data_IF_834035836158
#
_entry.id   IF_834035836158
#
_cell.length_a   1.000
_cell.length_b   1.000
_cell.length_c   1.000
_cell.angle_alpha   90.00
_cell.angle_beta   90.00
_cell.angle_gamma   90.00
#
_symmetry.space_group_name_H-M   'P 1'
#
loop_
_entity.id
_entity.type
_entity.pdbx_description
1 polymer ?
#
# COMPACT_ATOMS: atom_id res chain seq x y z
N UNK A 1 6.16 16.36 -16.07
CA UNK A 1 4.70 15.82 -17.09
C UNK A 1 3.61 15.54 -15.98
N UNK A 2 2.76 16.24 -16.40
CA UNK A 2 1.35 16.23 -14.95
C UNK A 2 1.37 15.11 -15.34
N UNK A 3 0.89 14.06 -14.28
CA UNK A 3 -0.01 12.98 -14.34
C UNK A 3 -1.60 13.52 -13.99
N UNK A 4 -2.89 13.24 -14.95
CA UNK A 4 -3.76 13.31 -14.66
C UNK A 4 -4.52 12.45 -14.38
N UNK A 5 -5.07 12.03 -13.38
CA UNK A 5 -5.72 11.16 -12.08
C UNK A 5 -7.33 11.24 -12.67
N UNK A 6 -8.06 9.93 -13.23
CA UNK A 6 -9.09 9.35 -13.49
C UNK A 6 -9.92 10.74 -12.39
N UNK A 7 -11.46 11.21 -12.55
CA UNK A 7 -12.00 11.90 -11.58
C UNK A 7 -12.77 10.78 -10.95
N UNK A 8 -12.65 11.15 -9.09
CA UNK A 8 -12.95 10.74 -7.95
C UNK A 8 -11.54 9.87 -7.55
N UNK A 9 -10.33 10.04 -8.20
CA UNK A 9 -9.17 9.51 -7.52
C UNK A 9 -8.20 10.48 -7.32
N UNK A 10 -7.90 10.62 -5.91
CA UNK A 10 -6.49 11.82 -5.59
C UNK A 10 -5.33 10.95 -5.37
N UNK A 11 -4.43 11.69 -5.15
CA UNK A 11 -2.74 10.83 -5.32
C UNK A 11 -2.07 11.97 -4.43
N UNK A 12 -0.83 11.96 -3.70
CA UNK A 12 -0.19 12.59 -2.68
C UNK A 12 0.75 11.64 -3.01
N UNK A 13 2.14 12.62 -2.24
CA UNK A 13 3.60 11.87 -1.81
C UNK A 13 4.41 12.58 -1.36
N UNK A 14 5.18 12.05 -0.53
CA UNK A 14 6.10 12.72 0.78
C UNK A 14 7.23 11.86 1.37
N UNK A 15 7.83 13.06 1.98
CA UNK A 15 9.34 12.34 2.66
C UNK A 15 9.33 11.97 3.64
N UNK A 16 9.51 10.29 4.02
CA UNK A 16 9.27 9.55 5.12
C UNK A 16 10.24 8.77 5.62
N UNK A 17 11.19 9.67 5.56
CA UNK A 17 12.72 9.44 5.76
C UNK A 17 13.21 7.64 5.69
N UNK A 18 12.54 6.90 4.38
CA UNK A 18 13.27 6.07 4.47
C UNK A 18 14.29 5.80 3.42
N UNK A 19 14.04 6.52 2.62
CA UNK A 19 15.61 6.64 1.35
C UNK A 19 16.36 7.64 2.09
N UNK A 20 17.73 7.10 2.12
CA UNK A 20 18.86 7.92 2.00
C UNK A 20 18.83 9.41 1.16
N UNK A 21 18.17 9.54 0.41
CA UNK A 21 18.40 10.27 -0.63
C UNK A 21 17.75 11.50 -0.16
N UNK A 22 16.63 11.39 0.50
CA UNK A 22 15.91 12.30 0.84
C UNK A 22 14.51 12.70 -0.20
N UNK A 23 14.63 11.82 -0.85
CA UNK A 23 13.51 11.86 -1.89
C UNK A 23 11.88 11.59 -1.86
N UNK A 24 11.20 11.89 -2.03
CA UNK A 24 9.91 11.42 -1.68
C UNK A 24 10.01 9.78 -1.38
N UNK A 25 9.18 9.55 -0.82
CA UNK A 25 9.36 7.69 -0.68
C UNK A 25 8.09 7.09 0.11
N UNK A 26 7.09 7.85 0.10
CA UNK A 26 5.55 7.62 0.66
C UNK A 26 4.62 8.07 -0.13
N UNK A 27 3.70 7.27 -0.87
CA UNK A 27 2.65 7.76 -1.44
C UNK A 27 1.36 7.10 -1.04
N UNK A 28 -0.09 7.76 -1.59
CA UNK A 28 -1.41 7.17 -1.14
C UNK A 28 -1.81 7.84 -2.26
N UNK A 29 -2.72 6.69 -3.30
CA UNK A 29 -3.71 7.07 -4.27
C UNK A 29 -5.17 6.36 -3.25
N UNK A 30 -5.94 7.73 -3.40
CA UNK A 30 -7.17 7.32 -2.51
C UNK A 30 -8.59 7.53 -3.78
N UNK A 31 -9.34 6.50 -3.64
CA UNK A 31 -10.73 6.51 -4.30
C UNK A 31 -11.68 7.13 -3.33
N UNK A 32 -12.55 8.26 -3.89
CA UNK A 32 -13.60 9.03 -3.18
C UNK A 32 -14.90 7.97 -2.84
N UNK A 33 -14.99 6.68 -3.82
CA UNK A 33 -15.48 5.73 -3.69
C UNK A 33 -14.90 4.25 -3.50
N UNK A 34 -15.90 3.32 -2.62
CA UNK A 34 -15.41 1.87 -2.88
C UNK A 34 -15.27 1.53 -4.36
N UNK A 35 -14.10 1.13 -4.70
CA UNK A 35 -13.52 0.86 -6.68
C UNK A 35 -13.56 -0.85 -6.26
N UNK A 36 -14.11 -1.16 -7.46
CA UNK A 36 -13.53 -2.60 -8.09
C UNK A 36 -12.19 -3.03 -8.18
N UNK A 37 -11.61 -3.83 -7.99
CA UNK A 37 -10.42 -3.75 -8.41
C UNK A 37 -9.70 -4.92 -8.62
N UNK A 38 -8.25 -5.39 -9.97
CA UNK A 38 -8.27 -6.45 -10.08
C UNK A 38 -6.93 -6.86 -9.18
N UNK A 39 -6.02 -8.20 -9.04
CA UNK A 39 -4.69 -8.36 -8.15
C UNK A 39 -3.72 -9.43 -9.00
N UNK A 40 -2.76 -8.92 -9.53
CA UNK A 40 -1.66 -10.20 -10.24
C UNK A 40 -0.98 -9.24 -9.18
N UNK A 41 -0.03 -10.63 -8.67
CA UNK A 41 1.12 -10.89 -7.67
C UNK A 41 1.77 -12.23 -7.63
N UNK A 42 3.04 -12.75 -7.22
CA UNK A 42 3.82 -13.50 -7.40
C UNK A 42 3.25 -14.22 -7.28
N UNK A 43 3.68 -16.11 -7.31
CA UNK A 43 3.20 -17.21 -6.70
C UNK A 43 3.71 -17.71 -5.39
N UNK A 44 5.29 -16.74 -5.58
CA UNK A 44 5.91 -17.17 -4.39
C UNK A 44 5.59 -17.33 -2.97
N UNK A 45 6.08 -18.35 -2.02
CA UNK A 45 5.69 -18.64 -1.39
C UNK A 45 6.35 -18.17 0.10
N UNK A 46 7.26 -17.24 -0.44
CA UNK A 46 8.39 -16.38 0.22
C UNK A 46 7.91 -15.02 -0.18
N UNK A 47 6.57 -14.87 -0.19
CA UNK A 47 6.45 -12.99 -0.85
C UNK A 47 6.32 -12.36 0.61
N UNK A 48 6.46 -11.14 0.16
CA UNK A 48 6.62 -10.12 1.01
C UNK A 48 5.53 -10.00 1.75
N UNK A 49 5.63 -9.41 3.06
CA UNK A 49 3.77 -9.26 3.63
C UNK A 49 2.75 -8.62 3.06
N UNK A 50 3.17 -7.57 2.17
CA UNK A 50 2.31 -6.54 1.27
C UNK A 50 1.94 -7.61 0.25
N UNK A 51 2.30 -8.78 -0.49
CA UNK A 51 1.76 -9.56 -1.41
C UNK A 51 0.70 -10.91 -0.46
N UNK A 52 1.20 -11.37 0.76
CA UNK A 52 0.50 -12.20 1.42
C UNK A 52 -0.82 -11.05 1.89
N UNK A 53 -0.75 -10.05 2.62
CA UNK A 53 -2.05 -9.33 2.91
C UNK A 53 -3.01 -9.02 1.73
N UNK A 54 -2.70 -8.47 0.37
CA UNK A 54 -3.08 -8.48 -0.97
C UNK A 54 -3.78 -9.44 -1.19
N UNK A 55 -3.11 -10.68 -1.34
CA UNK A 55 -4.05 -11.68 -1.65
C UNK A 55 -4.80 -12.31 -0.93
N UNK A 56 -4.89 -12.11 0.77
CA UNK A 56 -6.36 -12.14 1.47
C UNK A 56 -7.26 -11.25 1.23
N UNK A 57 -6.97 -10.07 1.07
CA UNK A 57 -8.11 -9.03 0.61
C UNK A 57 -8.50 -9.00 -0.58
N UNK A 58 -7.86 -9.79 -1.47
CA UNK A 58 -8.43 -10.15 -2.81
C UNK A 58 -9.40 -11.20 -2.84
N UNK A 59 -9.04 -11.89 -1.88
CA UNK A 59 -10.27 -13.23 -1.98
C UNK A 59 -11.38 -12.66 -0.64
N UNK A 60 -11.15 -11.42 0.08
CA UNK A 60 -12.51 -11.03 0.79
C UNK A 60 -13.88 -10.76 -0.24
N UNK A 61 -13.10 -10.24 -1.15
CA UNK A 61 -14.15 -9.68 -2.46
C UNK A 61 -14.46 -8.75 -1.89
N UNK A 62 -13.85 -7.84 -1.23
CA UNK A 62 -14.94 -6.48 -0.57
C UNK A 62 -13.39 -5.55 -1.76
N UNK A 63 -14.63 -4.44 -1.47
CA UNK A 63 -13.45 -3.47 -2.50
C UNK A 63 -12.74 -2.69 -2.02
N UNK A 64 -11.65 -1.58 -2.33
CA UNK A 64 -10.54 -0.79 -1.85
C UNK A 64 -11.53 0.70 -2.17
N UNK A 65 -10.52 1.22 -0.98
CA UNK A 65 -10.80 2.87 -1.22
C UNK A 65 -9.11 3.93 -1.04
N UNK A 66 -8.15 2.45 -0.97
CA UNK A 66 -6.40 3.75 -1.20
C UNK A 66 -5.66 2.49 -1.26
N UNK A 67 -4.59 3.00 -1.96
CA UNK A 67 -2.99 2.32 -1.90
C UNK A 67 -2.39 3.44 -1.24
N UNK A 68 -0.95 2.47 -0.47
CA UNK A 68 -0.04 3.37 0.43
C UNK A 68 0.83 2.27 -0.14
N UNK A 69 1.97 3.62 -0.66
CA UNK A 69 3.28 2.66 -1.25
C UNK A 69 4.32 3.18 -0.49
N UNK A 70 5.09 2.66 0.17
CA UNK A 70 6.85 3.28 0.29
C UNK A 70 7.61 2.46 -0.34
N UNK A 71 8.56 3.19 -0.86
CA UNK A 71 10.04 3.10 -1.49
C UNK A 71 11.31 3.31 -0.74
N UNK A 72 12.22 2.21 -1.07
CA UNK A 72 13.90 2.50 -0.17
C UNK A 72 13.52 1.35 0.74
N UNK A 73 12.88 0.61 1.23
CA UNK A 73 12.43 -0.27 1.53
C UNK A 73 11.49 -1.80 1.14
N UNK A 74 11.80 -2.93 0.89
CA UNK A 74 10.96 -3.67 -0.03
C UNK A 74 10.13 -4.63 0.91
N UNK A 75 10.53 -4.43 2.66
CA UNK A 75 10.19 -5.01 3.19
C UNK A 75 9.67 -7.01 3.10
N UNK A 76 11.05 -7.08 2.86
CA UNK A 76 10.94 -8.94 2.03
C UNK A 76 12.22 -9.46 3.00
N UNK A 77 11.48 -10.64 3.38
CA UNK A 77 12.03 -11.55 4.39
C UNK A 77 12.44 -11.10 6.22
N UNK A 78 11.48 -10.15 6.44
CA UNK A 78 11.87 -9.72 7.57
C UNK A 78 11.30 -10.14 8.48
N UNK A 79 10.61 -11.05 8.48
CA UNK A 79 9.89 -12.27 9.98
C UNK A 79 8.68 -11.46 9.86
N UNK A 80 8.06 -12.15 11.21
CA UNK A 80 6.85 -11.13 12.06
C UNK A 80 7.16 -9.39 12.37
N UNK A 81 8.01 -9.17 12.25
CA UNK A 81 8.01 -7.60 12.23
C UNK A 81 7.47 -7.20 11.04
N UNK A 82 7.83 -7.47 9.88
CA UNK A 82 7.46 -7.07 8.47
C UNK A 82 6.16 -7.38 8.78
N UNK A 83 5.72 -8.22 8.84
CA UNK A 83 3.96 -8.69 8.78
C UNK A 83 3.28 -7.61 9.38
N UNK A 84 3.86 -7.32 10.89
CA UNK A 84 3.79 -6.20 11.72
C UNK A 84 3.43 -4.55 11.40
N UNK A 85 4.97 -4.21 10.86
CA UNK A 85 5.09 -2.94 10.33
C UNK A 85 4.00 -2.90 8.76
N UNK A 86 3.61 -3.94 8.06
CA UNK A 86 3.15 -3.88 6.66
C UNK A 86 1.35 -3.41 7.28
N UNK A 87 1.26 -3.84 8.01
CA UNK A 87 -0.19 -3.97 8.80
C UNK A 87 -0.28 -2.57 9.74
N UNK A 88 0.58 -2.36 10.31
CA UNK A 88 0.76 -0.95 10.54
C UNK A 88 0.81 0.37 9.75
N UNK A 89 1.66 -0.18 8.67
CA UNK A 89 1.09 1.10 7.32
C UNK A 89 -0.08 1.05 6.62
N UNK A 90 -0.80 0.31 6.73
CA UNK A 90 -2.23 -0.25 6.03
C UNK A 90 -3.16 0.93 7.18
N UNK A 91 -3.17 0.15 8.52
CA UNK A 91 -3.61 0.87 9.42
C UNK A 91 -2.95 2.36 10.01
N UNK A 92 -2.01 2.87 10.15
CA UNK A 92 -1.63 4.41 9.86
C UNK A 92 -2.76 5.21 8.76
N UNK A 93 -2.25 4.55 7.54
CA UNK A 93 -3.31 5.02 6.56
C UNK A 93 -4.97 5.26 6.75
N UNK A 94 -5.25 3.78 7.16
CA UNK A 94 -6.99 3.97 7.38
C UNK A 94 -7.28 5.15 8.29
N UNK A 95 -6.45 4.93 9.34
CA UNK A 95 -6.64 6.09 10.47
C UNK A 95 -6.84 7.65 9.72
N UNK A 96 -5.81 7.48 9.12
CA UNK A 96 -5.23 9.24 8.26
C UNK A 96 -6.69 9.59 7.08
N UNK A 97 -7.51 8.84 6.27
CA UNK A 97 -8.35 8.70 5.33
C UNK A 97 -9.27 8.72 5.82
N UNK A 98 -9.98 8.19 7.47
CA UNK A 98 -11.31 7.75 7.86
C UNK A 98 -11.68 6.60 7.41
N UNK A 99 -11.03 5.45 7.18
CA UNK A 99 -10.94 4.02 6.33
C UNK A 99 -11.15 3.21 7.44
N UNK A 100 -11.86 1.78 7.47
CA UNK A 100 -11.03 0.66 8.01
C UNK A 100 -9.61 0.27 6.75
N UNK A 101 -8.91 -0.80 8.05
CA UNK A 101 -7.70 -1.20 7.29
C UNK A 101 -7.80 -2.25 6.18
N UNK A 102 -8.92 -2.47 5.74
CA UNK A 102 -9.10 -3.68 5.11
C UNK A 102 -9.73 -2.69 3.78
N UNK A 103 -9.68 -1.53 3.60
CA UNK A 103 -10.05 -0.48 2.51
C UNK A 103 -8.43 -0.36 1.79
N UNK A 104 -7.69 -0.65 2.27
CA UNK A 104 -6.44 -0.09 2.21
C UNK A 104 -5.43 -1.22 2.05
N UNK A 105 -4.81 -1.48 0.61
CA UNK A 105 -3.46 -2.29 0.35
C UNK A 105 -2.54 -1.83 0.27
N UNK A 106 -1.36 -2.25 0.80
CA UNK A 106 0.02 -1.93 0.85
C UNK A 106 0.56 -2.26 -0.29
N UNK A 107 1.82 -1.69 -0.70
CA UNK A 107 2.79 -1.93 -1.40
C UNK A 107 4.01 -1.54 -0.86
N UNK A 108 5.52 -2.11 -1.10
CA UNK A 108 6.62 -2.01 -0.70
C UNK A 108 7.59 -2.06 -1.77
N UNK A 109 8.53 -1.26 -1.80
CA UNK A 109 9.83 -1.32 -3.19
C UNK A 109 11.07 -1.18 -2.26
N UNK A 110 12.21 -1.54 -3.59
CA UNK A 110 13.47 -0.52 -2.30
C UNK A 110 14.35 -2.14 -2.52
N UNK A 111 15.60 -1.94 -1.13
CA UNK A 111 16.04 -2.72 -1.29
C UNK A 111 16.65 -2.64 0.43
#
# INVERSE_FOLDING_TARGET
MAVRLPRGFRAGATRAGIKPSGRPDLALLVSGLPAAWAYAATQNRAAAPSIHRGRALYASGKPLRAVVVNAGNANCATGERGYEDDRRMAELAALRLGLSPEEVITASTGV
#
